data_IF_784167774281
#
_entry.id   IF_784167774281
#
_cell.length_a   1.000
_cell.length_b   1.000
_cell.length_c   1.000
_cell.angle_alpha   90.00
_cell.angle_beta   90.00
_cell.angle_gamma   90.00
#
_symmetry.space_group_name_H-M   'P 1'
#
loop_
_entity.id
_entity.type
_entity.pdbx_description
1 polymer ?
#
# COMPACT_ATOMS: atom_id res chain seq x y z
N UNK A 1 -15.38 14.22 3.04
CA UNK A 1 -14.74 14.61 1.78
C UNK A 1 -15.70 14.08 0.79
N UNK A 2 -15.89 15.02 -0.64
CA UNK A 2 -16.27 14.55 -1.71
C UNK A 2 -15.56 14.11 -2.65
N UNK A 3 -13.99 14.30 -2.67
CA UNK A 3 -13.31 13.36 -3.52
C UNK A 3 -13.15 12.38 -3.30
N UNK A 4 -13.75 11.61 -2.02
CA UNK A 4 -13.67 10.19 -1.51
C UNK A 4 -14.53 9.43 -2.17
N UNK A 5 -15.85 9.71 -2.01
CA UNK A 5 -16.89 9.98 -2.17
C UNK A 5 -17.02 9.33 -3.96
N UNK A 6 -16.75 10.73 -4.71
CA UNK A 6 -16.38 10.14 -5.89
C UNK A 6 -15.69 9.05 -6.76
N UNK A 7 -14.40 9.05 -5.89
CA UNK A 7 -13.57 7.62 -5.82
C UNK A 7 -14.08 6.50 -5.76
N UNK A 8 -15.08 6.30 -4.87
CA UNK A 8 -15.81 5.56 -4.47
C UNK A 8 -16.55 4.39 -5.41
N UNK A 9 -17.31 5.69 -5.93
CA UNK A 9 -18.32 5.65 -7.23
C UNK A 9 -17.56 5.01 -8.31
N UNK A 10 -16.08 5.71 -8.80
CA UNK A 10 -15.67 5.18 -9.83
C UNK A 10 -15.46 3.62 -9.67
N UNK A 11 -14.63 3.17 -8.03
CA UNK A 11 -14.44 1.85 -7.72
C UNK A 11 -15.30 0.73 -8.03
N UNK A 12 -16.81 1.23 -8.00
CA UNK A 12 -18.02 0.42 -7.85
C UNK A 12 -18.05 0.20 -9.40
N UNK A 13 -18.09 1.44 -9.95
CA UNK A 13 -18.22 1.17 -11.58
C UNK A 13 -17.17 0.18 -12.50
N UNK A 14 -16.18 0.34 -12.16
CA UNK A 14 -14.96 -0.65 -12.32
C UNK A 14 -14.78 -1.25 -12.00
N UNK A 15 -15.54 -1.77 -10.74
CA UNK A 15 -16.23 -3.37 -10.20
C UNK A 15 -17.13 -4.02 -10.79
N UNK A 16 -18.18 -3.34 -11.71
CA UNK A 16 -19.43 -4.08 -12.17
C UNK A 16 -18.48 -3.77 -13.42
N UNK A 17 -18.40 -3.51 -14.41
CA UNK A 17 -17.23 -3.75 -15.19
C UNK A 17 -16.31 -4.76 -15.74
N UNK A 18 -15.59 -5.12 -14.24
CA UNK A 18 -14.69 -6.47 -14.39
C UNK A 18 -15.84 -7.61 -14.62
N UNK A 19 -16.89 -7.15 -13.88
CA UNK A 19 -17.92 -8.43 -13.77
C UNK A 19 -17.82 -8.91 -15.16
N UNK A 20 -18.36 -7.92 -15.72
CA UNK A 20 -18.87 -7.97 -17.36
C UNK A 20 -17.96 -8.57 -18.39
N UNK A 21 -16.83 -7.89 -17.84
CA UNK A 21 -15.52 -8.63 -18.96
C UNK A 21 -14.87 -10.00 -18.52
N UNK A 22 -15.17 -10.24 -17.30
CA UNK A 22 -15.26 -11.80 -17.03
C UNK A 22 -16.16 -12.63 -17.73
N UNK A 23 -17.65 -12.43 -17.52
CA UNK A 23 -18.84 -12.58 -18.24
C UNK A 23 -18.36 -13.06 -19.81
N UNK A 24 -17.77 -12.22 -20.30
CA UNK A 24 -17.69 -11.96 -21.85
C UNK A 24 -16.28 -12.83 -22.49
N UNK A 25 -15.32 -13.37 -21.10
CA UNK A 25 -13.94 -14.11 -21.40
C UNK A 25 -13.11 -13.34 -22.02
N UNK A 26 -13.33 -11.83 -21.61
CA UNK A 26 -11.98 -11.11 -21.79
C UNK A 26 -11.17 -10.68 -20.72
N UNK A 27 -11.49 -11.28 -19.38
CA UNK A 27 -10.85 -11.10 -18.08
C UNK A 27 -10.99 -12.76 -17.51
N UNK A 28 -9.62 -13.37 -17.16
CA UNK A 28 -9.78 -14.42 -16.09
C UNK A 28 -10.35 -14.29 -14.84
N UNK A 29 -10.38 -13.08 -14.43
CA UNK A 29 -10.62 -12.78 -12.99
C UNK A 29 -11.31 -11.14 -13.08
N UNK A 30 -12.01 -11.04 -12.04
CA UNK A 30 -12.06 -9.58 -11.58
C UNK A 30 -10.93 -8.98 -11.21
N UNK A 31 -10.25 -8.97 -10.09
CA UNK A 31 -9.50 -8.35 -9.89
C UNK A 31 -8.48 -7.73 -10.65
N UNK A 32 -7.99 -9.21 -11.75
CA UNK A 32 -6.86 -8.29 -12.74
C UNK A 32 -7.06 -7.14 -13.25
N UNK A 33 -8.68 -6.58 -13.59
CA UNK A 33 -8.57 -5.05 -14.13
C UNK A 33 -7.71 -4.13 -13.21
N UNK A 34 -7.95 -4.50 -12.23
CA UNK A 34 -6.49 -3.36 -11.08
C UNK A 34 -5.21 -3.74 -11.89
N UNK A 35 -4.89 -3.71 -12.71
CA UNK A 35 -3.16 -4.16 -12.71
C UNK A 35 -3.61 -4.06 -14.55
N UNK A 36 -4.24 -2.93 -15.05
CA UNK A 36 -4.32 -2.52 -16.88
C UNK A 36 -4.39 -1.16 -16.56
N UNK A 37 -4.07 -0.17 -17.57
CA UNK A 37 -3.70 1.04 -17.64
C UNK A 37 -5.67 1.12 -18.45
N UNK A 38 -6.18 2.51 -18.50
CA UNK A 38 -6.81 2.56 -18.79
C UNK A 38 -7.19 2.04 -20.72
N UNK A 39 -5.68 3.03 -21.62
CA UNK A 39 -6.11 2.53 -22.77
C UNK A 39 -5.53 0.38 -22.96
N UNK A 40 -5.13 0.37 -21.81
CA UNK A 40 -4.87 -1.40 -22.07
C UNK A 40 -6.72 -1.84 -21.62
N UNK A 41 -7.27 -1.12 -21.00
CA UNK A 41 -8.98 -1.67 -20.79
C UNK A 41 -9.36 -1.48 -22.10
N UNK A 42 -9.61 -0.43 -22.77
CA UNK A 42 -10.35 -0.05 -24.02
C UNK A 42 -9.62 -0.79 -25.18
N UNK A 43 -8.34 -1.10 -24.83
CA UNK A 43 -7.83 -2.22 -26.06
C UNK A 43 -8.25 -3.60 -25.85
N UNK A 44 -8.82 -4.04 -24.39
CA UNK A 44 -9.39 -5.27 -24.37
C UNK A 44 -10.98 -4.97 -24.41
N UNK A 45 -11.55 -4.15 -24.82
CA UNK A 45 -12.84 -3.75 -24.91
C UNK A 45 -13.15 -4.26 -26.58
N UNK A 46 -12.10 -3.36 -27.45
CA UNK A 46 -11.73 -3.05 -28.39
C UNK A 46 -11.90 -5.00 -29.03
N UNK A 47 -10.45 -5.71 -29.03
CA UNK A 47 -9.96 -6.68 -29.09
C UNK A 47 -9.82 -7.65 -27.73
N UNK A 48 -9.41 -9.15 -27.88
CA UNK A 48 -9.16 -9.82 -27.22
C UNK A 48 -7.51 -10.63 -26.97
N UNK A 49 -6.73 -9.55 -27.18
CA UNK A 49 -5.44 -9.80 -26.68
C UNK A 49 -4.85 -9.99 -25.81
N UNK A 50 -4.57 -11.49 -25.85
CA UNK A 50 -3.65 -12.37 -24.84
C UNK A 50 -2.74 -11.70 -23.73
N UNK A 51 -1.57 -10.49 -24.88
CA UNK A 51 -0.72 -10.40 -24.25
C UNK A 51 -0.82 -9.04 -23.25
N UNK A 52 -1.96 -8.58 -23.28
CA UNK A 52 -2.54 -7.63 -22.32
C UNK A 52 -2.41 -8.33 -20.90
N UNK A 53 -3.28 -9.24 -21.25
CA UNK A 53 -3.82 -10.39 -19.78
C UNK A 53 -2.68 -10.59 -19.25
N UNK A 54 -1.02 -11.14 -20.07
CA UNK A 54 0.07 -11.88 -19.75
C UNK A 54 0.77 -10.52 -18.81
N UNK A 55 0.64 -9.25 -19.35
CA UNK A 55 1.44 -8.17 -18.82
C UNK A 55 0.59 -8.20 -17.15
N UNK A 56 -0.56 -7.74 -17.80
CA UNK A 56 -1.60 -7.66 -16.07
C UNK A 56 -0.90 -8.50 -14.71
N UNK A 57 -1.14 -9.99 -15.64
CA UNK A 57 -0.50 -10.87 -14.42
C UNK A 57 1.14 -10.68 -14.09
N UNK A 58 1.89 -10.49 -15.03
CA UNK A 58 2.60 -10.17 -14.68
C UNK A 58 3.11 -9.05 -13.55
N UNK A 59 2.18 -8.14 -13.56
CA UNK A 59 1.99 -6.99 -12.72
C UNK A 59 1.91 -7.32 -11.46
N UNK A 60 0.26 -8.20 -11.29
CA UNK A 60 -0.13 -8.76 -10.44
C UNK A 60 0.59 -9.69 -9.25
N UNK A 61 1.97 -10.28 -10.29
CA UNK A 61 2.81 -11.48 -9.26
C UNK A 61 3.79 -10.10 -8.72
N UNK A 62 4.00 -9.31 -9.39
CA UNK A 62 5.73 -8.39 -8.53
C UNK A 62 4.80 -7.01 -7.74
N UNK A 63 3.64 -7.24 -7.56
CA UNK A 63 3.07 -6.30 -6.88
C UNK A 63 3.09 -6.72 -5.12
N UNK A 64 3.18 -8.00 -5.11
CA UNK A 64 3.30 -8.45 -3.69
C UNK A 64 4.87 -8.12 -2.61
N UNK A 65 5.78 -7.98 -4.04
CA UNK A 65 7.05 -7.61 -3.75
C UNK A 65 7.43 -6.45 -3.14
N UNK A 66 6.71 -5.53 -4.59
CA UNK A 66 7.04 -4.06 -4.14
C UNK A 66 5.79 -3.12 -3.28
N UNK A 67 5.25 -4.14 -2.97
CA UNK A 67 4.52 -3.40 -1.97
C UNK A 67 5.10 -2.95 -0.24
N UNK A 68 6.05 -4.21 -0.23
CA UNK A 68 7.28 -3.96 0.69
C UNK A 68 8.59 -2.75 0.38
N UNK A 69 8.32 -2.44 -0.46
CA UNK A 69 9.32 -1.14 -0.91
C UNK A 69 9.40 0.04 -0.27
N UNK A 70 10.11 0.28 0.61
CA UNK A 70 10.13 1.57 1.14
C UNK A 70 11.16 2.79 0.19
N UNK A 71 11.11 3.95 -0.31
CA UNK A 71 11.50 4.68 -0.65
C UNK A 71 11.99 5.95 0.01
N UNK A 72 12.83 6.79 -0.44
CA UNK A 72 12.96 7.88 0.27
C UNK A 72 12.24 8.82 -0.33
N UNK A 73 12.14 9.97 0.46
CA UNK A 73 10.87 10.79 0.15
C UNK A 73 11.78 12.03 -0.60
N UNK A 74 12.48 11.96 -1.14
CA UNK A 74 13.39 12.54 -2.06
C UNK A 74 14.50 11.85 -3.05
N UNK A 75 13.65 11.42 -4.24
CA UNK A 75 14.56 10.76 -4.92
C UNK A 75 14.72 11.59 -6.03
N UNK A 76 16.20 11.34 -7.23
CA UNK A 76 16.63 11.47 -8.27
C UNK A 76 16.80 10.76 -8.93
N UNK A 77 16.65 10.53 -10.32
CA UNK A 77 16.67 9.56 -11.41
C UNK A 77 15.76 8.45 -11.29
N UNK A 78 16.66 6.82 -11.07
CA UNK A 78 15.72 5.56 -11.03
C UNK A 78 15.51 5.47 -8.96
N UNK A 79 14.27 5.48 -8.97
CA UNK A 79 13.81 4.80 -7.53
C UNK A 79 14.65 3.73 -6.99
N UNK A 80 14.95 4.05 -5.80
CA UNK A 80 15.51 2.56 -5.29
C UNK A 80 15.41 2.73 -4.18
N UNK A 81 14.73 1.29 -3.69
CA UNK A 81 14.24 1.36 -2.57
C UNK A 81 15.11 1.15 -1.38
N UNK A 82 14.76 1.62 0.07
CA UNK A 82 15.96 1.55 1.35
C UNK A 82 16.03 0.11 1.63
N UNK A 83 17.00 -0.32 1.67
CA UNK A 83 17.62 -1.86 2.37
C UNK A 83 17.77 -1.77 4.23
N UNK A 84 16.76 -1.51 4.40
CA UNK A 84 16.63 -1.89 6.71
C UNK A 84 18.16 -2.76 6.81
N UNK A 85 18.28 -3.40 6.18
CA UNK A 85 19.36 -4.25 6.69
C UNK A 85 21.15 -3.59 6.57
N UNK A 86 21.11 -2.80 5.43
CA UNK A 86 22.18 -1.77 5.15
C UNK A 86 22.56 -0.88 6.22
N UNK A 87 21.60 -0.54 7.35
CA UNK A 87 21.44 0.68 8.32
C UNK A 87 21.80 -0.30 9.50
N UNK A 88 21.73 -1.47 9.91
CA UNK A 88 21.98 -2.61 11.04
C UNK A 88 23.59 -2.78 11.26
N UNK A 89 24.15 -3.02 10.52
CA UNK A 89 25.55 -3.65 10.32
C UNK A 89 26.64 -2.48 11.30
N UNK A 90 26.18 -1.14 11.24
CA UNK A 90 26.98 -0.27 12.08
C UNK A 90 26.28 0.13 13.35
N UNK A 91 26.76 -0.42 14.44
CA UNK A 91 26.52 -0.08 15.80
C UNK A 91 24.90 0.39 16.32
N UNK A 92 24.59 -0.93 17.37
CA UNK A 92 23.83 -0.89 18.12
C UNK A 92 24.59 -1.39 19.55
N UNK A 93 25.43 -0.19 20.33
CA UNK A 93 25.67 -0.03 21.54
C UNK A 93 24.41 -0.25 22.21
N UNK A 94 24.04 -1.14 23.18
CA UNK A 94 23.10 -0.87 24.18
C UNK A 94 23.30 0.28 24.85
N UNK A 95 22.79 1.34 24.34
CA UNK A 95 22.90 2.79 25.05
C UNK A 95 21.49 2.45 26.20
N UNK A 96 21.74 3.00 27.09
CA UNK A 96 20.70 2.73 28.72
C UNK A 96 19.74 4.08 28.19
N UNK A 97 19.70 4.83 27.20
CA UNK A 97 18.98 6.63 27.08
C UNK A 97 18.52 5.85 25.81
N UNK A 98 18.42 5.21 24.94
CA UNK A 98 17.96 5.20 23.53
C UNK A 98 16.27 6.13 23.64
N UNK A 99 16.51 7.42 23.04
CA UNK A 99 16.12 8.79 22.54
C UNK A 99 15.47 9.04 21.07
N UNK A 100 14.52 8.58 20.75
CA UNK A 100 14.17 8.89 18.71
C UNK A 100 12.80 10.59 19.29
N UNK A 101 13.82 10.77 18.32
CA UNK A 101 13.25 12.28 18.24
C UNK A 101 12.17 12.55 17.01
N UNK A 102 11.25 13.31 17.06
CA UNK A 102 10.06 13.71 16.12
C UNK A 102 9.57 14.87 15.66
N UNK A 103 9.10 15.00 15.43
CA UNK A 103 8.17 16.44 14.60
C UNK A 103 7.09 16.29 15.61
N UNK A 104 6.90 17.23 16.79
CA UNK A 104 5.92 17.95 17.91
C UNK A 104 4.98 17.74 17.08
N UNK A 105 3.69 17.16 17.71
CA UNK A 105 2.23 17.92 17.06
C UNK A 105 0.91 17.60 18.11
N UNK A 106 1.29 17.50 19.19
CA UNK A 106 0.40 17.90 20.19
C UNK A 106 1.74 18.32 21.90
N UNK A 107 0.84 19.20 22.27
CA UNK A 107 2.05 19.77 23.52
C UNK A 107 1.78 18.27 24.82
N UNK A 108 2.62 18.32 25.98
CA UNK A 108 2.23 17.58 26.42
C UNK A 108 3.25 16.48 27.22
N UNK A 109 3.65 15.78 28.16
CA UNK A 109 4.60 14.98 28.44
C UNK A 109 3.80 13.48 28.89
N UNK A 110 3.89 12.58 28.69
CA UNK A 110 3.16 11.12 29.52
C UNK A 110 3.47 10.15 29.22
N UNK A 111 3.99 8.78 30.15
CA UNK A 111 4.53 7.34 29.97
C UNK A 111 3.62 6.46 30.62
N UNK A 112 3.88 5.54 29.18
CA UNK A 112 2.61 4.68 29.34
C UNK A 112 3.68 3.71 28.00
N UNK A 113 3.05 2.90 27.82
CA UNK A 113 2.73 1.63 27.19
C UNK A 113 3.17 1.56 26.04
N UNK A 114 3.48 1.48 24.80
CA UNK A 114 4.00 1.60 23.12
C UNK A 114 3.09 0.66 22.73
N UNK A 115 2.17 0.73 22.03
CA UNK A 115 1.64 -0.28 21.05
C UNK A 115 1.70 -0.04 19.55
N UNK A 116 2.44 -0.82 19.06
CA UNK A 116 2.16 -0.91 17.11
C UNK A 116 0.88 -1.58 16.69
N UNK A 117 0.52 -0.56 16.19
CA UNK A 117 -1.06 -1.27 15.15
C UNK A 117 -0.97 -0.88 13.79
N UNK A 118 -0.22 -1.56 13.13
CA UNK A 118 -0.15 -1.53 11.89
C UNK A 118 -1.25 -1.77 10.90
N UNK A 119 -2.58 -2.44 10.96
CA UNK A 119 -3.96 -2.40 10.63
C UNK A 119 -4.53 -1.84 11.49
N UNK A 120 -6.04 -1.26 11.19
CA UNK A 120 -7.28 -0.69 11.34
C UNK A 120 -7.61 -1.84 12.24
N UNK A 121 -7.75 -3.54 12.36
CA UNK A 121 -8.01 -4.66 12.95
C UNK A 121 -7.18 -4.36 14.20
N UNK A 122 -5.71 -4.29 14.27
CA UNK A 122 -5.16 -4.73 15.25
C UNK A 122 -5.73 -3.46 16.05
N UNK A 123 -5.41 -2.05 15.34
CA UNK A 123 -5.53 -0.89 16.31
C UNK A 123 -7.02 -1.03 16.94
N UNK A 124 -8.25 -1.54 16.59
CA UNK A 124 -9.57 -1.92 17.25
C UNK A 124 -9.51 -2.77 18.65
N UNK A 125 -8.42 -3.53 18.89
CA UNK A 125 -8.05 -4.20 19.69
C UNK A 125 -7.43 -3.68 21.44
N UNK A 126 -6.90 -2.21 20.50
CA UNK A 126 -5.92 -1.75 21.52
C UNK A 126 -6.79 -1.19 23.11
N UNK A 127 -6.56 -1.24 24.20
CA UNK A 127 -6.98 -1.30 25.52
C UNK A 127 -6.64 0.16 25.97
N UNK A 128 -7.30 1.40 26.41
CA UNK A 128 -7.12 2.59 27.14
C UNK A 128 -6.09 2.32 28.09
N UNK A 129 -4.81 3.10 27.49
CA UNK A 129 -3.46 3.32 28.64
C UNK A 129 -3.85 3.81 29.80
N UNK A 130 -3.15 3.27 31.11
CA UNK A 130 -3.35 4.17 32.28
C UNK A 130 -1.89 5.01 32.45
N UNK A 131 -1.62 6.19 32.52
CA UNK A 131 -0.71 6.89 33.28
C UNK A 131 -0.02 5.90 34.19
N UNK A 132 1.63 5.74 33.91
CA UNK A 132 2.20 5.03 35.28
C UNK A 132 3.19 6.32 35.30
N UNK A 133 2.37 6.70 36.85
CA UNK A 133 2.73 7.81 37.51
C UNK A 133 4.48 7.39 38.48
#
# INVERSE_FOLDING_TARGET
>A
SLTIKCFDHWRQGFRHLAKLMVSEGRLPEEDLLFFLTYDEINDLLETRSPNIISRANQRKRVFSIMENYKFPEIMKGTPKPINDEDESADTYEFIADLTMKGIPVSQGVTKGYARVAATLEEASHLKVGYDLN
#
